data_IF_997281713662
#
_entry.id   IF_997281713662
#
_cell.length_a   1.000
_cell.length_b   1.000
_cell.length_c   1.000
_cell.angle_alpha   90.00
_cell.angle_beta   90.00
_cell.angle_gamma   90.00
#
_symmetry.space_group_name_H-M   'P 1'
#
loop_
_entity.id
_entity.type
_entity.pdbx_description
1 polymer ?
#
# COMPACT_ATOMS: atom_id res chain seq x y z
N UNK A 1 -24.30 8.55 -14.61
CA UNK A 1 -24.30 9.00 -13.23
C UNK A 1 -23.23 9.12 -12.66
N UNK A 2 -22.90 10.48 -12.16
CA UNK A 2 -21.80 10.93 -11.62
C UNK A 2 -21.50 10.36 -10.11
N UNK A 3 -20.82 9.41 -9.87
CA UNK A 3 -20.73 9.00 -8.41
C UNK A 3 -20.27 10.11 -7.61
N UNK A 4 -20.41 9.94 -6.63
CA UNK A 4 -20.29 10.94 -5.50
C UNK A 4 -18.87 10.75 -4.88
N UNK A 5 -17.91 11.90 -4.60
CA UNK A 5 -16.70 11.73 -4.60
C UNK A 5 -16.39 10.96 -3.24
N UNK A 6 -17.35 10.82 -2.33
CA UNK A 6 -17.42 9.68 -1.26
C UNK A 6 -17.60 8.34 -1.86
N UNK A 7 -18.04 8.22 -2.58
CA UNK A 7 -18.29 6.61 -2.78
C UNK A 7 -17.00 5.94 -4.24
N UNK A 8 -16.18 7.11 -4.76
CA UNK A 8 -15.09 7.03 -5.11
C UNK A 8 -14.18 6.69 -4.22
N UNK A 9 -14.02 7.20 -3.12
CA UNK A 9 -13.03 7.47 -2.03
C UNK A 9 -13.06 5.96 -1.07
N UNK A 10 -14.50 5.27 -1.13
CA UNK A 10 -14.83 4.50 -0.65
C UNK A 10 -14.41 2.89 -1.41
N UNK A 11 -14.87 2.86 -2.83
CA UNK A 11 -14.19 2.26 -3.95
C UNK A 11 -12.84 1.77 -4.38
N UNK A 12 -12.42 3.02 -4.29
CA UNK A 12 -10.39 2.97 -3.81
C UNK A 12 -10.13 2.36 -2.54
N UNK A 13 -10.74 2.82 -1.48
CA UNK A 13 -10.11 2.41 -0.38
C UNK A 13 -10.34 0.58 -0.43
N UNK A 14 -11.83 0.14 -0.68
CA UNK A 14 -11.73 -1.10 -0.99
C UNK A 14 -10.99 -1.44 -1.65
N UNK A 15 -10.58 -1.04 -2.79
CA UNK A 15 -9.48 -1.93 -4.00
C UNK A 15 -8.13 -2.05 -3.54
N UNK A 16 -8.00 -1.03 -2.55
CA UNK A 16 -6.51 -1.12 -2.04
C UNK A 16 -5.95 -1.93 -1.15
N UNK A 17 -7.42 -2.32 -0.32
CA UNK A 17 -6.81 -3.48 0.70
C UNK A 17 -7.10 -4.92 0.20
N UNK A 18 -7.64 -4.89 -1.01
CA UNK A 18 -7.90 -6.26 -1.99
C UNK A 18 -6.10 -6.25 -2.41
N UNK A 19 -6.21 -5.45 -3.07
CA UNK A 19 -4.76 -5.25 -3.53
C UNK A 19 -3.37 -5.38 -2.56
N UNK A 20 -3.17 -5.03 -1.38
CA UNK A 20 -2.39 -5.00 -0.36
C UNK A 20 -2.37 -6.78 0.14
N UNK A 21 -4.27 -7.60 0.02
CA UNK A 21 -4.36 -8.91 0.44
C UNK A 21 -3.42 -9.60 -0.52
N UNK A 22 -3.41 -9.47 -1.86
CA UNK A 22 -3.24 -9.89 -2.92
C UNK A 22 -1.60 -10.02 -2.98
N UNK A 23 -0.77 -8.63 -2.15
CA UNK A 23 0.35 -8.29 -2.18
C UNK A 23 0.68 -7.58 -3.64
N UNK A 24 0.25 -7.39 -4.43
CA UNK A 24 -0.07 -6.70 -5.95
C UNK A 24 0.88 -5.53 -5.92
N UNK A 25 1.85 -5.07 -5.57
CA UNK A 25 2.46 -3.89 -5.18
C UNK A 25 2.44 -2.74 -6.53
N UNK A 26 2.07 -3.44 -7.99
CA UNK A 26 1.82 -2.51 -8.82
C UNK A 26 0.63 -2.24 -8.93
N UNK A 27 -0.36 -2.87 -8.32
CA UNK A 27 -2.33 -2.31 -8.20
C UNK A 27 -2.25 -1.59 -6.82
N UNK A 28 -1.25 -1.69 -5.81
CA UNK A 28 -1.41 -0.96 -4.91
C UNK A 28 -1.07 0.49 -5.20
N UNK A 29 0.04 1.03 -5.52
CA UNK A 29 0.72 2.05 -6.07
C UNK A 29 0.00 2.58 -7.34
N UNK A 30 -0.74 2.51 -8.07
CA UNK A 30 -1.87 2.95 -8.77
C UNK A 30 -3.36 3.32 -8.18
N UNK A 31 -3.02 2.67 -7.50
CA UNK A 31 -4.81 2.90 -6.54
C UNK A 31 -4.33 3.64 -5.43
N UNK A 32 -3.29 3.78 -4.71
CA UNK A 32 -2.99 5.27 -4.13
C UNK A 32 -3.11 6.56 -4.71
N UNK A 33 -2.17 6.26 -6.07
CA UNK A 33 -2.45 7.93 -6.69
C UNK A 33 -3.81 8.19 -7.31
N UNK A 34 -4.63 7.06 -7.66
CA UNK A 34 -6.22 7.27 -7.70
C UNK A 34 -7.05 7.83 -6.49
N UNK A 35 -6.38 7.27 -5.39
CA UNK A 35 -6.83 7.82 -4.00
C UNK A 35 -6.77 9.27 -3.67
N UNK A 36 -5.02 9.67 -4.24
CA UNK A 36 -4.72 11.12 -3.87
C UNK A 36 -5.82 12.28 -4.79
N UNK A 37 -5.62 11.66 -5.82
CA UNK A 37 -6.67 12.82 -7.31
C UNK A 37 -8.07 12.53 -6.50
N UNK A 38 -8.54 11.47 -6.04
CA UNK A 38 -10.07 11.62 -5.57
C UNK A 38 -10.10 12.57 -4.24
N UNK A 39 -9.54 12.28 -3.18
CA UNK A 39 -8.98 13.24 -2.19
C UNK A 39 -8.73 14.86 -2.97
N UNK A 40 -7.91 15.36 -3.72
CA UNK A 40 -7.61 16.72 -3.90
C UNK A 40 -9.20 17.03 -4.60
N UNK A 41 -9.75 16.24 -5.27
CA UNK A 41 -11.19 16.16 -6.08
C UNK A 41 -12.28 16.56 -5.06
N UNK A 42 -12.45 15.88 -4.26
CA UNK A 42 -12.96 15.77 -2.59
C UNK A 42 -13.12 17.54 -1.58
N UNK A 43 -11.85 17.87 -1.65
CA UNK A 43 -11.07 18.86 -1.25
C UNK A 43 -11.70 20.09 -1.93
N UNK A 44 -11.85 20.78 -3.08
CA UNK A 44 -12.00 21.16 -4.16
C UNK A 44 -13.31 21.22 -4.39
N UNK A 45 -14.40 20.54 -4.12
CA UNK A 45 -16.15 20.56 -4.43
C UNK A 45 -16.65 21.15 -3.30
N UNK A 46 -17.09 22.77 -2.82
CA UNK A 46 -17.81 23.35 -2.29
C UNK A 46 -19.22 22.81 -1.81
N UNK A 47 -19.35 21.84 -2.33
CA UNK A 47 -20.66 21.47 -1.93
C UNK A 47 -20.71 20.03 -1.50
N UNK A 48 -19.64 19.69 -1.38
CA UNK A 48 -19.26 18.53 -0.57
C UNK A 48 -20.00 18.58 0.93
N UNK A 49 -20.46 17.36 1.14
CA UNK A 49 -20.77 16.83 2.85
C UNK A 49 -19.48 16.99 3.62
N UNK A 50 -19.09 17.97 4.09
CA UNK A 50 -18.00 17.85 5.66
C UNK A 50 -18.05 17.08 6.68
N UNK A 51 -19.03 16.79 6.89
CA UNK A 51 -19.00 14.91 8.18
C UNK A 51 -18.71 13.90 7.78
N UNK A 52 -19.44 13.62 6.32
CA UNK A 52 -19.42 12.22 5.46
C UNK A 52 -17.87 12.12 4.86
N UNK A 53 -17.16 13.03 4.50
CA UNK A 53 -16.15 13.70 3.95
C UNK A 53 -15.08 13.57 4.85
N UNK A 54 -14.90 13.78 5.95
CA UNK A 54 -13.96 13.58 7.72
C UNK A 54 -14.36 12.48 8.04
N UNK A 55 -15.38 12.06 7.57
CA UNK A 55 -15.19 10.05 8.66
C UNK A 55 -14.39 8.89 7.57
N UNK A 56 -14.50 9.55 5.98
CA UNK A 56 -13.68 9.18 4.67
C UNK A 56 -12.29 9.32 4.63
N UNK A 57 -12.04 10.65 5.62
CA UNK A 57 -10.48 10.79 5.36
C UNK A 57 -9.77 10.35 6.99
N UNK A 58 -10.75 9.80 7.99
CA UNK A 58 -10.29 9.50 9.24
C UNK A 58 -9.62 7.70 8.70
N UNK A 59 -10.99 7.19 7.90
CA UNK A 59 -10.83 5.23 7.44
C UNK A 59 -9.53 5.37 6.40
N UNK A 60 -9.23 6.64 5.32
CA UNK A 60 -8.61 6.53 5.00
C UNK A 60 -6.86 6.61 5.50
N UNK A 61 -6.68 7.68 6.95
CA UNK A 61 -5.79 8.03 7.51
C UNK A 61 -5.31 6.45 8.04
N UNK A 62 -5.96 6.04 8.62
CA UNK A 62 -5.68 4.41 9.23
C UNK A 62 -5.41 3.34 7.96
N UNK A 63 -6.47 3.34 7.09
CA UNK A 63 -5.89 2.58 5.70
C UNK A 63 -4.54 3.15 5.39
N UNK A 64 -3.70 3.85 5.26
CA UNK A 64 -2.35 4.14 5.04
C UNK A 64 -1.79 3.82 5.93
N UNK A 65 -2.21 4.10 7.28
CA UNK A 65 -0.77 3.45 8.08
C UNK A 65 -0.66 2.23 8.25
N UNK A 66 -1.75 1.44 8.49
CA UNK A 66 -1.71 -0.14 8.13
C UNK A 66 -1.04 -0.46 6.78
N UNK A 67 -0.87 0.28 5.75
CA UNK A 67 -0.34 -0.23 4.60
C UNK A 67 1.08 0.32 4.63
N UNK A 68 1.60 0.87 5.48
CA UNK A 68 3.24 1.66 5.51
C UNK A 68 3.62 -0.06 6.65
N UNK A 69 2.96 -0.26 7.43
CA UNK A 69 3.12 -1.23 8.34
C UNK A 69 3.57 -2.37 7.89
N UNK A 70 2.56 -2.79 6.60
CA UNK A 70 2.44 -3.83 5.71
C UNK A 70 4.03 -4.09 4.39
N UNK A 71 3.93 -2.67 4.01
CA UNK A 71 5.19 -2.77 3.13
C UNK A 71 6.23 -2.60 3.93
N UNK A 72 6.14 -2.15 5.36
CA UNK A 72 7.91 -2.26 6.02
C UNK A 72 8.20 -4.02 6.82
N UNK A 73 6.89 -4.64 6.73
CA UNK A 73 7.26 -5.98 7.19
C UNK A 73 7.83 -6.89 5.95
N UNK A 74 6.93 -6.50 4.68
CA UNK A 74 7.41 -7.43 3.13
C UNK A 74 9.16 -6.60 3.00
N UNK A 75 9.21 -5.39 3.29
CA UNK A 75 11.11 -5.04 2.93
C UNK A 75 11.66 -5.59 3.81
N UNK A 76 11.43 -5.84 5.26
CA UNK A 76 12.23 -6.48 6.01
C UNK A 76 12.19 -8.43 5.62
N UNK A 77 10.98 -8.46 5.39
CA UNK A 77 11.59 -9.79 5.00
C UNK A 77 12.15 -10.40 3.69
N UNK A 78 12.19 -9.47 2.37
CA UNK A 78 13.09 -9.46 1.42
C UNK A 78 14.27 -9.27 1.97
N UNK A 79 14.77 -8.49 2.63
CA UNK A 79 16.39 -7.89 3.18
C UNK A 79 16.52 -9.33 4.19
N UNK A 80 15.78 -10.06 5.04
CA UNK A 80 16.61 -11.33 4.86
C UNK A 80 16.51 -12.66 4.28
N UNK A 81 16.10 -12.43 3.74
CA UNK A 81 16.10 -13.91 2.41
C UNK A 81 17.12 -13.41 1.78
N UNK A 82 17.89 -11.98 1.28
CA UNK A 82 18.98 -11.83 1.17
C UNK A 82 20.43 -11.70 1.32
N UNK A 83 20.04 -11.64 2.90
CA UNK A 83 20.72 -11.92 3.61
C UNK A 83 21.33 -13.76 3.52
N UNK A 84 20.34 -14.36 3.64
CA UNK A 84 20.20 -15.65 4.01
C UNK A 84 21.04 -16.44 2.54
N UNK A 85 20.60 -15.76 1.40
CA UNK A 85 20.87 -16.30 0.65
C UNK A 85 22.80 -15.74 -0.04
N UNK A 86 23.08 -14.62 0.74
CA UNK A 86 24.61 -14.21 0.51
C UNK A 86 25.20 -15.54 1.64
N UNK A 87 24.79 -15.14 2.92
CA UNK A 87 25.47 -16.06 3.81
C UNK A 87 25.53 -17.93 3.11
N UNK A 88 24.42 -18.40 2.78
CA UNK A 88 24.96 -19.64 2.14
C UNK A 88 25.32 -19.57 0.76
N UNK A 89 25.66 -18.97 -0.23
CA UNK A 89 27.02 -18.59 -1.23
C UNK A 89 27.95 -18.69 -0.71
N UNK A 90 28.94 -17.90 0.62
CA UNK A 90 29.34 -17.98 1.02
C UNK A 90 30.38 -19.52 1.73
N UNK A 91 29.52 -19.66 2.70
CA UNK A 91 29.72 -20.85 3.13
C UNK A 91 29.87 -22.00 2.10
N UNK A 92 29.28 -22.16 0.86
CA UNK A 92 29.80 -23.31 -0.11
C UNK A 92 30.71 -22.75 -0.78
N UNK A 93 31.06 -21.27 -0.83
CA UNK A 93 32.33 -20.81 -1.38
C UNK A 93 34.35 -21.82 -0.36
N UNK A 94 33.39 -21.81 0.62
CA UNK A 94 34.82 -22.08 1.42
C UNK A 94 34.45 -23.71 1.78
N UNK A 95 33.17 -24.46 1.49
CA UNK A 95 33.76 -25.84 0.90
C UNK A 95 34.55 -26.17 -0.45
N UNK A 96 34.24 -25.25 -1.36
CA UNK A 96 34.96 -25.54 -2.45
C UNK A 96 36.70 -25.07 -2.60
N UNK A 97 36.86 -24.12 -1.46
CA UNK A 97 38.59 -23.41 -1.33
C UNK A 97 38.69 -24.58 -0.20
N UNK A 98 38.56 -25.32 0.39
CA UNK A 98 39.15 -26.39 1.36
C UNK A 98 38.95 -28.08 1.09
N UNK A 99 38.05 -27.79 0.15
CA UNK A 99 37.86 -29.55 -0.13
C UNK A 99 38.69 -30.09 -1.41
#
# INVERSE_FOLDING_TARGET
MSTSTVEQLQNTSTALRDALAQQDWQAVGRLDLQCRQAVDSAMSDPHQNSDELRERMQELLDLYHEMVSICQGEQQRIADELRQINQSKQSAKVYQMFG
#
